data_IF_530007400586
#
_entry.id   IF_530007400586
#
_cell.length_a   1.000
_cell.length_b   1.000
_cell.length_c   1.000
_cell.angle_alpha   90.00
_cell.angle_beta   90.00
_cell.angle_gamma   90.00
#
_symmetry.space_group_name_H-M   'P 1'
#
loop_
_entity.id
_entity.type
_entity.pdbx_description
1 polymer ?
#
# COMPACT_ATOMS: atom_id res chain seq x y z
N UNK A 1 -20.09 28.39 -16.58
CA UNK A 1 -19.04 28.82 -16.08
C UNK A 1 -19.25 29.57 -15.01
N UNK A 2 -18.48 29.12 -13.63
CA UNK A 2 -18.79 30.54 -12.53
C UNK A 2 -17.72 31.79 -12.83
N UNK A 3 -18.17 33.14 -13.11
CA UNK A 3 -17.37 34.42 -13.20
C UNK A 3 -16.43 34.66 -12.86
N UNK A 4 -15.94 34.25 -11.74
CA UNK A 4 -14.80 34.18 -11.27
C UNK A 4 -13.78 32.64 -11.57
N UNK A 5 -14.25 32.02 -12.60
CA UNK A 5 -13.10 31.37 -12.95
C UNK A 5 -12.71 31.38 -14.34
N UNK A 6 -13.53 32.20 -15.34
CA UNK A 6 -13.55 33.22 -16.34
C UNK A 6 -12.34 34.13 -15.53
N UNK A 7 -12.25 35.11 -14.82
CA UNK A 7 -11.18 35.70 -14.58
C UNK A 7 -9.97 35.08 -14.57
N UNK A 8 -10.30 34.03 -13.51
CA UNK A 8 -8.89 33.57 -13.29
C UNK A 8 -8.08 32.62 -14.69
N UNK A 9 -8.98 32.03 -15.55
CA UNK A 9 -8.79 31.65 -16.61
C UNK A 9 -7.53 33.00 -17.53
N UNK A 10 -8.35 34.45 -17.51
CA UNK A 10 -8.14 35.28 -18.24
C UNK A 10 -6.49 35.56 -17.81
N UNK A 11 -6.55 35.60 -16.41
CA UNK A 11 -5.47 36.10 -15.54
C UNK A 11 -3.99 35.41 -15.95
N UNK A 12 -4.38 33.76 -15.99
CA UNK A 12 -3.15 32.84 -16.15
C UNK A 12 -2.85 33.07 -17.89
N UNK A 13 -3.87 33.50 -18.75
CA UNK A 13 -3.40 33.27 -19.97
C UNK A 13 -2.29 34.85 -20.43
N UNK A 14 -3.14 36.40 -19.48
CA UNK A 14 -2.43 37.24 -19.55
C UNK A 14 -1.04 36.77 -19.24
N UNK A 15 -0.81 36.42 -18.19
CA UNK A 15 0.41 36.20 -16.95
C UNK A 15 1.47 35.44 -18.12
N UNK A 16 1.11 34.45 -18.95
CA UNK A 16 1.87 33.73 -20.33
C UNK A 16 2.40 34.55 -21.69
N UNK A 17 1.33 35.44 -21.46
CA UNK A 17 1.40 36.36 -22.64
C UNK A 17 2.65 37.04 -21.98
N UNK A 18 2.33 38.01 -21.31
CA UNK A 18 3.42 39.18 -20.73
C UNK A 18 5.07 38.01 -20.17
N UNK A 19 4.73 37.11 -20.45
CA UNK A 19 6.18 35.97 -20.50
C UNK A 19 6.23 35.53 -21.83
N UNK A 20 6.08 36.07 -22.66
CA UNK A 20 6.26 36.02 -24.58
C UNK A 20 6.04 34.87 -24.94
N UNK A 21 4.83 33.90 -24.09
CA UNK A 21 4.42 32.94 -24.47
C UNK A 21 2.80 33.23 -25.51
N UNK A 22 2.52 32.82 -26.58
CA UNK A 22 1.58 32.71 -27.47
C UNK A 22 0.01 31.42 -27.57
N UNK A 23 -0.58 32.18 -27.51
CA UNK A 23 -2.02 30.88 -27.41
C UNK A 23 -1.79 29.90 -28.78
N UNK A 24 -1.43 28.78 -28.72
CA UNK A 24 -1.94 28.56 -30.44
C UNK A 24 -3.10 27.66 -30.58
N UNK A 25 -3.99 27.34 -29.42
CA UNK A 25 -4.83 26.26 -29.54
C UNK A 25 -5.67 26.72 -28.00
N UNK A 26 -6.93 26.64 -27.73
CA UNK A 26 -8.28 26.55 -27.02
C UNK A 26 -8.85 25.08 -26.93
N UNK A 27 -9.24 24.86 -25.55
CA UNK A 27 -10.20 23.92 -25.79
C UNK A 27 -10.73 24.20 -24.50
N UNK A 28 -12.41 23.23 -24.13
CA UNK A 28 -12.95 23.15 -23.18
C UNK A 28 -12.32 21.46 -22.66
N UNK A 29 -12.18 21.30 -21.37
CA UNK A 29 -11.77 20.15 -20.53
C UNK A 29 -12.74 19.40 -19.71
N UNK A 30 -13.55 18.49 -19.14
CA UNK A 30 -14.36 18.57 -18.10
C UNK A 30 -13.53 19.10 -17.11
N UNK A 31 -14.51 20.13 -16.33
CA UNK A 31 -14.27 20.98 -15.19
C UNK A 31 -12.85 21.96 -15.23
N UNK A 32 -13.11 21.80 -16.48
CA UNK A 32 -11.51 23.52 -16.87
C UNK A 32 -11.46 23.68 -18.22
N UNK A 33 -10.56 24.72 -18.87
CA UNK A 33 -10.22 24.88 -20.03
C UNK A 33 -8.31 24.28 -19.85
N UNK A 34 -8.11 24.35 -21.54
CA UNK A 34 -6.88 23.91 -22.16
C UNK A 34 -6.14 24.84 -23.40
N UNK A 35 -4.82 25.31 -23.20
CA UNK A 35 -4.51 26.08 -23.81
C UNK A 35 -3.23 25.46 -24.61
N UNK A 36 -2.69 25.49 -25.79
CA UNK A 36 -1.41 25.10 -26.36
C UNK A 36 -0.59 26.30 -26.49
N UNK A 37 0.47 26.56 -25.99
CA UNK A 37 1.11 28.01 -25.55
C UNK A 37 2.34 27.51 -26.87
N UNK A 38 3.07 28.52 -27.29
CA UNK A 38 4.44 28.66 -28.03
C UNK A 38 5.06 30.15 -27.55
N UNK A 39 6.48 29.77 -27.22
CA UNK A 39 6.80 31.25 -27.22
C UNK A 39 8.01 31.56 -28.84
N UNK A 40 8.50 32.64 -28.64
CA UNK A 40 9.51 33.05 -29.15
C UNK A 40 10.76 32.35 -29.81
N UNK A 41 10.89 31.07 -28.71
CA UNK A 41 12.15 30.54 -29.17
C UNK A 41 11.57 29.20 -29.62
N UNK A 42 10.29 28.79 -30.08
CA UNK A 42 9.82 27.93 -30.35
C UNK A 42 9.07 26.12 -29.10
N UNK A 43 9.17 26.93 -28.17
CA UNK A 43 9.01 25.97 -26.83
C UNK A 43 7.35 25.95 -27.01
N UNK A 44 7.11 24.14 -27.19
CA UNK A 44 5.38 24.29 -26.89
C UNK A 44 5.22 23.54 -25.70
N UNK A 45 4.37 24.38 -24.73
CA UNK A 45 3.79 23.67 -23.31
C UNK A 45 1.97 23.91 -23.63
N UNK A 46 1.48 22.68 -22.50
CA UNK A 46 0.16 23.01 -22.38
C UNK A 46 -0.56 23.63 -21.03
N UNK A 47 -1.09 24.54 -20.89
CA UNK A 47 -1.47 24.90 -19.58
C UNK A 47 -3.28 24.48 -19.71
N UNK A 48 -3.58 23.85 -18.61
CA UNK A 48 -4.99 23.56 -17.58
C UNK A 48 -5.29 24.52 -16.97
N UNK A 49 -6.37 25.33 -16.64
CA UNK A 49 -6.65 25.73 -15.60
C UNK A 49 -8.13 24.61 -15.17
N UNK A 50 -8.55 24.44 -13.80
CA UNK A 50 -9.71 23.71 -13.42
C UNK A 50 -10.05 24.44 -12.22
N UNK A 51 -11.42 24.36 -12.24
CA UNK A 51 -12.68 24.89 -11.13
C UNK A 51 -12.91 23.37 -9.98
N UNK A 52 -12.45 23.74 -9.11
CA UNK A 52 -12.26 22.26 -8.41
C UNK A 52 -12.77 22.79 -7.20
N UNK A 53 -14.00 21.48 -6.09
CA UNK A 53 -14.23 22.28 -4.77
C UNK A 53 -13.57 22.86 -3.66
N UNK A 54 -12.02 23.03 -3.63
CA UNK A 54 -10.79 23.99 -3.13
C UNK A 54 -10.52 24.78 -3.64
N UNK A 55 -11.37 25.54 -4.86
CA UNK A 55 -10.98 26.54 -5.81
C UNK A 55 -10.15 26.36 -6.60
N UNK A 56 -10.12 27.57 -7.67
CA UNK A 56 -9.24 27.25 -8.58
C UNK A 56 -7.48 26.75 -9.02
N UNK A 57 -7.28 25.84 -9.64
CA UNK A 57 -6.09 25.24 -9.91
C UNK A 57 -5.41 25.37 -11.35
N UNK A 58 -3.99 25.61 -11.41
CA UNK A 58 -3.23 24.95 -13.19
C UNK A 58 -2.24 24.35 -12.82
N UNK A 59 -2.17 23.77 -14.13
CA UNK A 59 -1.13 22.60 -14.42
C UNK A 59 -0.46 22.79 -15.63
N UNK A 60 0.82 22.75 -15.63
CA UNK A 60 1.93 23.49 -17.28
C UNK A 60 1.96 22.01 -16.87
N UNK A 61 1.66 21.59 -19.02
CA UNK A 61 1.96 20.00 -19.22
C UNK A 61 2.77 20.62 -20.24
N UNK A 62 3.57 19.05 -21.17
CA UNK A 62 3.94 18.99 -22.21
C UNK A 62 5.96 19.49 -22.34
N UNK A 63 6.50 19.01 -23.30
CA UNK A 63 8.17 18.85 -23.21
C UNK A 63 8.66 20.33 -22.75
N UNK A 64 8.04 21.14 -22.71
CA UNK A 64 8.65 22.89 -22.43
C UNK A 64 7.90 23.10 -21.16
N UNK A 65 7.09 22.23 -20.61
CA UNK A 65 6.48 22.94 -19.47
C UNK A 65 7.35 23.89 -18.08
N UNK A 66 8.65 23.64 -17.46
CA UNK A 66 9.80 24.01 -17.07
C UNK A 66 9.94 25.40 -17.30
N UNK A 67 9.45 25.45 -18.90
CA UNK A 67 9.48 27.63 -19.24
C UNK A 67 8.56 28.10 -18.83
N UNK A 68 7.26 27.84 -19.45
CA UNK A 68 5.87 28.24 -19.05
C UNK A 68 5.71 28.05 -17.88
N UNK A 69 6.56 27.51 -16.75
CA UNK A 69 5.76 27.33 -15.59
C UNK A 69 6.89 28.85 -14.60
N UNK A 70 7.87 28.56 -14.91
CA UNK A 70 9.06 29.63 -14.69
C UNK A 70 8.22 31.01 -15.05
N UNK A 71 7.96 31.23 -16.31
CA UNK A 71 7.63 32.24 -16.84
C UNK A 71 5.72 32.59 -16.29
N UNK A 72 5.27 31.78 -15.51
CA UNK A 72 3.95 32.02 -14.91
C UNK A 72 4.27 32.52 -13.36
N UNK A 73 5.78 32.67 -12.75
CA UNK A 73 6.02 32.37 -11.59
C UNK A 73 5.90 31.76 -10.82
N UNK A 74 5.55 30.42 -11.15
CA UNK A 74 5.93 29.22 -10.25
C UNK A 74 7.92 28.74 -10.13
N UNK A 75 7.52 28.41 -8.93
CA UNK A 75 8.55 27.78 -8.41
C UNK A 75 9.21 26.38 -8.88
N UNK A 76 10.31 26.83 -9.69
CA UNK A 76 10.97 25.21 -10.18
C UNK A 76 10.05 24.18 -10.36
N UNK A 77 9.36 23.21 -11.19
CA UNK A 77 8.78 22.28 -10.80
C UNK A 77 9.49 21.38 -11.33
N UNK A 78 10.59 20.96 -10.13
CA UNK A 78 11.42 19.28 -10.52
C UNK A 78 10.75 18.68 -11.59
N UNK A 79 11.63 18.17 -12.71
CA UNK A 79 11.30 17.08 -13.40
C UNK A 79 10.33 15.95 -13.00
N UNK A 80 8.94 16.02 -13.85
CA UNK A 80 7.98 15.28 -13.22
C UNK A 80 8.00 13.78 -13.49
N UNK A 81 8.78 13.32 -12.06
CA UNK A 81 8.03 11.92 -12.11
C UNK A 81 6.98 11.68 -11.68
N UNK A 82 6.37 11.21 -12.64
CA UNK A 82 4.76 10.88 -12.47
C UNK A 82 4.46 10.77 -10.56
N UNK A 83 3.93 11.74 -10.10
CA UNK A 83 3.37 11.89 -8.59
C UNK A 83 1.86 10.84 -9.05
N UNK A 84 2.48 9.42 -9.41
CA UNK A 84 1.25 7.94 -8.61
C UNK A 84 0.87 8.59 -7.59
N UNK A 85 -0.44 8.40 -7.58
CA UNK A 85 -1.55 8.69 -6.82
C UNK A 85 -0.99 8.06 -5.84
N UNK A 86 -0.74 8.24 -4.42
CA UNK A 86 -0.27 7.44 -3.75
C UNK A 86 -2.15 6.30 -3.24
N UNK A 87 -2.68 7.06 -3.39
CA UNK A 87 -4.49 6.86 -3.32
C UNK A 87 -5.19 6.17 -4.58
N UNK A 88 -4.56 5.10 -5.74
CA UNK A 88 -5.41 4.85 -6.70
C UNK A 88 -6.42 4.71 -6.46
N UNK A 89 -7.16 4.73 -5.59
CA UNK A 89 -8.56 4.52 -5.33
C UNK A 89 -9.24 5.09 -5.14
N UNK A 90 -8.86 6.90 -4.84
CA UNK A 90 -9.91 8.04 -4.17
C UNK A 90 -10.59 7.64 -2.73
N UNK A 91 -9.82 7.05 -2.08
CA UNK A 91 -9.91 6.95 -0.95
C UNK A 91 -10.46 7.95 0.17
N UNK A 92 -9.21 8.66 -0.02
CA UNK A 92 -8.82 9.85 1.05
C UNK A 92 -8.15 9.59 1.80
N UNK A 93 -8.14 10.65 2.50
CA UNK A 93 -6.82 10.42 4.00
C UNK A 93 -7.81 10.80 5.19
N UNK A 94 -7.54 10.44 6.35
CA UNK A 94 -6.76 9.71 6.88
C UNK A 94 -7.32 8.15 6.18
N UNK A 95 -6.21 7.15 6.08
CA UNK A 95 -6.53 5.72 5.59
C UNK A 95 -5.75 4.75 6.46
N UNK A 96 -6.74 3.67 6.50
CA UNK A 96 -5.82 2.35 6.84
C UNK A 96 -5.30 1.12 5.63
N UNK A 97 -4.05 0.57 5.58
CA UNK A 97 -4.03 -0.28 4.89
C UNK A 97 -3.80 -1.79 5.38
N UNK A 98 -4.42 -3.00 4.75
CA UNK A 98 -3.85 -4.08 5.77
C UNK A 98 -3.49 -5.26 4.33
N UNK A 99 -2.63 -5.93 5.04
CA UNK A 99 -1.83 -7.00 4.15
C UNK A 99 -1.81 -7.97 4.90
N UNK A 100 -1.72 -9.61 4.54
CA UNK A 100 -0.85 -10.58 5.12
C UNK A 100 0.57 -10.97 4.70
N UNK A 101 0.95 -12.30 5.20
CA UNK A 101 2.53 -12.95 4.97
C UNK A 101 1.86 -14.14 5.65
N UNK A 102 2.64 -15.25 5.11
CA UNK A 102 2.45 -16.96 5.49
C UNK A 102 1.84 -17.38 4.81
N UNK A 103 0.44 -16.71 4.14
CA UNK A 103 -0.84 -17.33 4.21
C UNK A 103 -0.43 -18.80 3.13
N UNK A 104 0.45 -18.94 2.59
CA UNK A 104 0.94 -20.36 1.21
C UNK A 104 1.50 -20.75 1.61
N UNK A 105 2.31 -20.63 2.75
CA UNK A 105 3.71 -21.05 2.91
C UNK A 105 3.21 -22.35 3.99
N UNK A 106 4.39 -23.64 3.97
CA UNK A 106 4.06 -24.61 4.80
C UNK A 106 4.51 -24.25 6.24
N UNK A 107 5.75 -24.08 6.31
CA UNK A 107 6.31 -23.46 7.55
C UNK A 107 6.07 -21.92 7.81
N UNK A 108 6.54 -21.98 9.37
CA UNK A 108 6.27 -20.50 9.70
C UNK A 108 5.26 -20.04 10.27
N UNK A 109 4.92 -18.68 10.41
CA UNK A 109 3.15 -18.09 11.27
C UNK A 109 2.61 -17.87 10.02
N UNK A 110 1.10 -17.76 10.31
CA UNK A 110 0.29 -16.56 9.53
C UNK A 110 1.18 -15.43 10.36
N UNK A 111 1.21 -14.53 9.14
CA UNK A 111 0.82 -12.71 9.92
C UNK A 111 0.24 -11.76 9.04
N UNK A 112 -0.16 -11.45 9.77
CA UNK A 112 -1.25 -9.87 9.49
C UNK A 112 -1.06 -8.58 10.08
N UNK A 113 -0.54 -7.49 9.39
CA UNK A 113 -0.28 -6.22 9.43
C UNK A 113 -1.61 -5.13 9.00
N UNK A 114 -1.81 -3.79 9.41
CA UNK A 114 -2.15 -2.93 9.15
C UNK A 114 -1.27 -1.50 9.48
N UNK A 115 -1.35 -0.41 8.57
CA UNK A 115 -0.54 0.82 8.63
C UNK A 115 -1.88 2.00 8.53
N UNK A 116 -2.07 2.90 9.03
CA UNK A 116 -2.38 4.05 9.37
C UNK A 116 -1.76 5.09 8.67
N UNK A 117 -2.54 5.81 7.36
CA UNK A 117 -1.41 6.80 6.57
C UNK A 117 -2.23 8.29 6.82
N UNK A 118 -1.78 9.04 6.62
CA UNK A 118 -2.10 9.98 7.08
C UNK A 118 -1.71 11.16 6.03
N UNK A 119 -1.89 12.47 5.84
CA UNK A 119 -1.60 13.75 5.01
C UNK A 119 0.30 13.82 5.33
N UNK A 120 0.89 13.69 6.73
CA UNK A 120 1.93 14.08 7.49
C UNK A 120 2.75 12.69 6.76
N UNK A 121 2.26 11.59 7.19
CA UNK A 121 3.09 10.22 6.84
C UNK A 121 3.54 9.69 5.35
N UNK A 122 2.09 9.93 4.56
CA UNK A 122 2.16 10.01 3.54
C UNK A 122 3.38 10.90 2.83
N UNK A 123 3.50 12.11 2.99
CA UNK A 123 4.66 13.15 2.49
C UNK A 123 6.18 12.42 2.85
N UNK A 124 6.49 11.93 4.26
CA UNK A 124 7.16 11.42 4.53
C UNK A 124 7.60 10.26 3.77
N UNK A 125 6.61 9.20 3.33
CA UNK A 125 6.75 7.67 2.71
C UNK A 125 6.72 8.10 1.19
N UNK A 126 6.85 8.93 0.81
CA UNK A 126 6.30 8.87 -0.89
C UNK A 126 7.78 8.59 -1.36
N UNK A 127 8.76 8.83 -1.28
CA UNK A 127 10.34 8.95 -1.38
C UNK A 127 10.69 7.39 -1.21
N UNK A 128 10.58 7.14 -0.06
CA UNK A 128 11.12 5.71 0.64
C UNK A 128 11.35 4.63 -0.17
N UNK A 129 10.65 4.15 -1.14
CA UNK A 129 10.97 3.30 -2.09
C UNK A 129 10.34 2.06 -1.25
N UNK A 130 8.99 2.28 -0.76
CA UNK A 130 7.92 1.54 -0.46
C UNK A 130 7.39 1.30 -1.69
N UNK A 131 6.59 0.08 -1.90
CA UNK A 131 6.01 -0.97 -2.87
C UNK A 131 5.76 -2.25 -2.63
N UNK A 132 5.41 -2.88 -4.21
CA UNK A 132 5.23 -4.40 -3.66
C UNK A 132 6.45 -5.12 -3.06
N UNK A 133 5.69 -6.04 -2.01
CA UNK A 133 7.22 -6.33 -1.00
C UNK A 133 7.41 -7.67 -1.62
N UNK A 134 6.82 -8.60 -2.56
CA UNK A 134 7.33 -9.22 -3.58
C UNK A 134 8.76 -8.67 -4.37
N UNK A 135 9.07 -7.92 -4.66
CA UNK A 135 10.49 -7.10 -5.47
C UNK A 135 11.04 -6.69 -4.72
N UNK A 136 11.04 -6.76 -3.51
CA UNK A 136 11.97 -5.61 -2.59
C UNK A 136 12.83 -7.69 -2.03
N UNK A 137 13.94 -7.60 -2.07
CA UNK A 137 14.70 -8.68 -1.08
C UNK A 137 14.51 -8.03 0.02
N UNK A 138 14.99 -9.27 0.74
CA UNK A 138 14.81 -9.83 2.23
C UNK A 138 15.54 -8.42 3.38
N UNK A 139 16.38 -8.05 2.32
CA UNK A 139 17.19 -7.01 3.23
C UNK A 139 16.53 -5.74 3.05
N UNK A 140 15.84 -5.20 2.24
CA UNK A 140 15.38 -3.80 2.10
C UNK A 140 14.23 -4.14 2.17
N UNK A 141 13.54 -5.68 2.90
CA UNK A 141 12.03 -5.69 3.52
C UNK A 141 12.32 -5.45 5.34
N UNK A 142 13.96 -5.64 5.57
CA UNK A 142 14.04 -5.41 7.25
C UNK A 142 14.28 -4.24 7.59
N UNK A 143 15.12 -3.05 6.39
CA UNK A 143 15.27 -1.51 5.97
C UNK A 143 14.29 -0.86 5.83
N UNK A 144 13.13 -1.30 5.04
CA UNK A 144 11.66 -0.57 5.09
C UNK A 144 11.06 -0.75 6.47
N UNK A 145 10.96 -1.93 6.80
CA UNK A 145 10.24 -2.03 7.53
C UNK A 145 10.56 -1.53 9.43
N UNK A 146 11.81 -1.69 9.41
CA UNK A 146 12.55 -0.62 10.59
C UNK A 146 12.27 0.63 10.43
N UNK A 147 11.82 1.36 9.00
CA UNK A 147 11.51 2.78 9.04
C UNK A 147 10.26 2.54 9.37
N UNK A 148 9.06 2.03 8.99
CA UNK A 148 8.01 1.74 9.28
C UNK A 148 7.23 1.77 10.33
N UNK A 149 8.35 1.57 11.46
CA UNK A 149 8.10 0.90 12.77
C UNK A 149 8.65 2.19 13.61
N UNK A 150 9.55 3.23 13.18
CA UNK A 150 9.91 4.39 13.49
C UNK A 150 8.48 5.54 14.17
N UNK A 151 7.52 4.99 12.74
CA UNK A 151 6.37 6.13 12.46
C UNK A 151 5.70 5.67 13.43
N UNK A 152 5.45 4.42 14.26
CA UNK A 152 4.35 4.25 15.38
C UNK A 152 3.03 3.75 14.37
N UNK A 153 2.74 3.91 13.56
CA UNK A 153 1.65 3.42 12.34
C UNK A 153 0.87 2.28 12.22
N UNK A 154 2.15 1.26 12.55
CA UNK A 154 1.64 -0.02 11.77
C UNK A 154 1.38 -0.72 12.90
N UNK A 155 0.56 -2.04 13.12
CA UNK A 155 0.20 -3.08 13.75
C UNK A 155 -0.06 -3.96 13.44
N UNK A 156 0.75 -5.28 13.96
CA UNK A 156 1.24 -6.49 13.36
C UNK A 156 0.91 -7.69 14.40
N UNK A 157 0.34 -8.72 14.10
CA UNK A 157 0.06 -9.90 14.66
C UNK A 157 0.30 -10.94 13.97
N UNK A 158 0.79 -11.72 14.53
CA UNK A 158 1.49 -12.87 14.28
C UNK A 158 0.98 -14.23 14.94
N UNK A 159 0.84 -15.51 14.27
CA UNK A 159 0.79 -16.40 14.86
C UNK A 159 1.42 -17.66 14.49
N UNK A 160 2.10 -17.98 15.35
CA UNK A 160 3.54 -18.81 15.04
C UNK A 160 2.61 -20.47 14.96
N UNK A 161 3.07 -21.25 14.46
CA UNK A 161 2.45 -22.82 14.10
C UNK A 161 1.65 -23.26 15.34
N UNK A 162 2.53 -23.23 16.61
CA UNK A 162 1.58 -23.83 18.12
C UNK A 162 0.84 -23.28 18.21
N UNK A 163 0.76 -21.52 17.78
CA UNK A 163 -0.98 -21.36 18.10
C UNK A 163 -1.35 -21.29 16.90
N UNK A 164 -1.39 -20.63 15.63
CA UNK A 164 -1.82 -20.77 14.24
C UNK A 164 -2.94 -22.61 14.27
N UNK A 165 -1.98 -23.55 14.77
CA UNK A 165 -2.89 -25.29 14.28
C UNK A 165 -4.09 -24.97 15.19
N UNK A 166 -4.15 -25.03 16.73
CA UNK A 166 -5.07 -24.81 17.51
C UNK A 166 -6.48 -23.36 16.49
N UNK A 167 -5.81 -22.16 16.75
CA UNK A 167 -6.64 -21.08 15.77
C UNK A 167 -7.31 -21.69 14.61
N UNK A 168 -6.85 -22.31 14.06
CA UNK A 168 -6.98 -23.05 12.59
C UNK A 168 -8.28 -24.31 12.67
N UNK A 169 -7.74 -25.32 14.21
CA UNK A 169 -9.03 -26.10 13.72
C UNK A 169 -10.19 -25.29 14.54
N UNK A 170 -10.14 -24.47 15.37
CA UNK A 170 -11.34 -23.44 16.22
C UNK A 170 -11.80 -23.09 15.23
N UNK A 171 -11.64 -22.34 14.10
CA UNK A 171 -11.95 -21.75 13.11
C UNK A 171 -12.68 -22.33 12.15
N UNK A 172 -12.14 -23.23 11.70
CA UNK A 172 -12.53 -24.51 10.37
C UNK A 172 -12.15 -23.61 8.91
N UNK A 173 -11.83 -22.62 9.16
CA UNK A 173 -11.58 -21.52 7.66
C UNK A 173 -10.36 -20.39 7.91
N UNK A 174 -9.21 -20.45 7.11
CA UNK A 174 -8.69 -19.54 6.77
C UNK A 174 -8.74 -17.92 6.49
N UNK A 175 -9.46 -18.01 5.49
CA UNK A 175 -10.28 -17.03 5.11
C UNK A 175 -10.96 -16.02 6.48
N UNK A 176 -11.74 -16.95 7.46
CA UNK A 176 -12.34 -16.75 8.59
C UNK A 176 -11.22 -16.13 9.70
N UNK A 177 -10.18 -16.93 10.03
CA UNK A 177 -9.27 -16.51 10.85
C UNK A 177 -8.34 -15.27 10.51
N UNK A 178 -8.10 -15.06 9.14
CA UNK A 178 -7.53 -13.87 8.28
C UNK A 178 -8.64 -12.55 8.87
N UNK A 179 -10.01 -12.86 8.35
CA UNK A 179 -10.77 -11.96 8.60
C UNK A 179 -10.92 -11.29 9.82
N UNK A 180 -10.68 -12.25 10.99
CA UNK A 180 -10.34 -12.44 12.36
C UNK A 180 -9.28 -11.14 12.62
N UNK A 181 -8.30 -11.48 12.46
CA UNK A 181 -6.93 -10.97 12.42
C UNK A 181 -6.64 -9.71 11.91
N UNK A 182 -6.98 -9.19 10.84
CA UNK A 182 -7.31 -8.20 9.92
C UNK A 182 -8.01 -7.13 10.97
N UNK A 183 -9.36 -7.77 11.62
CA UNK A 183 -9.71 -6.82 11.93
C UNK A 183 -9.60 -6.52 13.61
N UNK A 184 -8.75 -7.57 14.24
CA UNK A 184 -8.06 -7.40 15.58
C UNK A 184 -6.72 -6.15 14.89
N UNK A 185 -6.14 -5.96 14.07
CA UNK A 185 -4.89 -5.24 13.60
C UNK A 185 -5.62 -4.03 13.39
N UNK A 186 -7.22 -3.54 12.63
CA UNK A 186 -7.12 -2.31 12.15
C UNK A 186 -7.80 -1.70 13.57
N UNK A 187 -8.19 -2.52 14.32
CA UNK A 187 -9.02 -2.06 16.08
C UNK A 187 -7.73 -1.03 16.59
N UNK A 188 -6.82 -2.44 16.49
CA UNK A 188 -5.61 -2.05 17.56
C UNK A 188 -5.07 -0.95 16.99
N UNK A 189 -5.18 -0.39 15.63
CA UNK A 189 -4.74 0.88 14.66
C UNK A 189 -5.89 2.01 15.67
N UNK A 190 -7.00 2.01 15.57
CA UNK A 190 -8.32 2.90 15.90
C UNK A 190 -8.11 3.34 16.91
N UNK A 191 -8.04 2.31 18.01
CA UNK A 191 -7.58 2.50 19.72
C UNK A 191 -6.81 3.77 19.72
N UNK A 192 -5.60 3.66 18.97
CA UNK A 192 -4.55 4.33 19.47
C UNK A 192 -4.61 5.76 18.27
N UNK A 193 -4.56 5.72 16.66
CA UNK A 193 -4.69 6.88 16.29
C UNK A 193 -6.04 7.38 15.43
N UNK A 194 -7.01 7.20 16.00
CA UNK A 194 -8.22 7.56 15.67
C UNK A 194 -9.34 6.48 14.38
N UNK A 195 -10.03 6.77 13.76
CA UNK A 195 -11.01 5.96 12.76
C UNK A 195 -10.52 7.00 11.46
N UNK A 196 -10.48 6.05 10.58
CA UNK A 196 -9.66 6.61 9.46
C UNK A 196 -11.19 7.00 8.75
N UNK A 197 -11.11 7.98 7.36
CA UNK A 197 -12.05 8.25 6.32
C UNK A 197 -12.39 5.96 5.99
N UNK A 198 -11.16 5.81 5.59
CA UNK A 198 -11.26 4.18 4.92
C UNK A 198 -10.70 3.36 5.62
N UNK A 199 -10.77 1.90 5.36
CA UNK A 199 -9.85 0.84 5.75
C UNK A 199 -9.58 -0.22 3.76
N UNK A 200 -8.58 -0.38 3.95
CA UNK A 200 -8.16 -0.76 2.29
C UNK A 200 -7.59 -1.82 2.89
N UNK A 201 -8.07 -3.50 2.47
CA UNK A 201 -7.44 -4.56 2.23
C UNK A 201 -7.05 -5.28 1.42
N UNK A 202 -6.03 -5.55 1.02
CA UNK A 202 -5.60 -6.33 0.03
C UNK A 202 -6.38 -8.15 0.03
N UNK A 203 -6.91 -8.08 -1.73
CA UNK A 203 -8.41 -9.19 -1.43
C UNK A 203 -7.81 -10.32 -1.19
N UNK A 204 -8.07 -11.25 -0.44
CA UNK A 204 -7.98 -12.71 0.51
C UNK A 204 -9.17 -13.82 0.25
N UNK A 205 -10.37 -13.32 -0.33
CA UNK A 205 -11.74 -13.67 -0.69
C UNK A 205 -12.99 -12.93 -0.95
N UNK A 206 -13.75 -13.72 -2.13
CA UNK A 206 -14.38 -13.13 -2.81
C UNK A 206 -15.55 -12.59 -1.72
N UNK A 207 -15.91 -13.19 -0.54
CA UNK A 207 -17.01 -12.32 -0.04
C UNK A 207 -16.41 -11.39 1.18
N UNK A 208 -16.39 -10.47 1.01
CA UNK A 208 -16.03 -9.24 2.21
C UNK A 208 -17.12 -8.90 3.35
N UNK A 209 -18.01 -9.36 3.57
CA UNK A 209 -19.04 -9.94 4.76
C UNK A 209 -18.38 -9.82 5.87
N UNK A 210 -17.08 -11.05 5.63
CA UNK A 210 -16.66 -11.63 7.01
C UNK A 210 -15.70 -10.57 7.58
N UNK A 211 -14.96 -10.19 6.87
CA UNK A 211 -13.92 -9.20 6.98
C UNK A 211 -14.74 -7.52 7.28
N UNK A 212 -15.99 -7.68 6.90
CA UNK A 212 -16.42 -6.02 6.94
C UNK A 212 -17.23 -6.31 8.67
N UNK A 213 -17.95 -7.64 8.70
CA UNK A 213 -18.27 -7.69 10.16
C UNK A 213 -17.02 -7.89 11.64
N UNK A 214 -16.19 -8.59 11.15
CA UNK A 214 -14.45 -8.56 11.87
C UNK A 214 -13.89 -6.93 12.17
N UNK A 215 -13.96 -6.12 11.57
CA UNK A 215 -13.39 -4.80 11.53
C UNK A 215 -14.63 -4.17 12.15
N UNK A 216 -15.56 -4.09 12.42
CA UNK A 216 -16.91 -3.73 12.88
C UNK A 216 -16.54 -2.39 13.07
N UNK A 217 -16.42 -1.75 11.65
CA UNK A 217 -15.71 0.22 11.53
C UNK A 217 -16.75 0.85 11.82
N UNK A 218 -17.02 1.71 12.39
CA UNK A 218 -17.50 3.32 12.81
C UNK A 218 -18.08 3.94 11.42
N UNK A 219 -19.62 3.85 11.34
CA UNK A 219 -20.31 4.74 10.88
C UNK A 219 -19.40 5.79 10.08
N UNK A 220 -19.48 5.91 9.08
CA UNK A 220 -18.44 6.63 8.19
C UNK A 220 -17.04 6.23 7.52
N UNK A 221 -16.90 5.41 8.15
CA UNK A 221 -15.46 4.82 7.30
C UNK A 221 -15.88 3.72 6.32
N UNK A 222 -15.31 3.74 5.14
CA UNK A 222 -15.49 2.88 3.83
C UNK A 222 -14.49 1.61 4.30
N UNK A 223 -15.34 0.49 4.33
CA UNK A 223 -14.28 -0.54 4.00
C UNK A 223 -14.23 -1.19 2.98
N UNK A 224 -13.20 -1.48 2.40
CA UNK A 224 -13.16 -1.61 0.86
C UNK A 224 -11.99 -2.42 0.88
N UNK A 225 -12.05 -3.68 -0.43
CA UNK A 225 -11.03 -4.95 -0.71
C UNK A 225 -10.77 -4.74 -2.26
N UNK A 226 -9.39 -4.73 -2.55
CA UNK A 226 -9.02 -4.47 -4.02
C UNK A 226 -8.11 -5.78 -4.13
N UNK A 227 -8.02 -6.30 -5.66
CA UNK A 227 -7.04 -7.07 -5.72
C UNK A 227 -5.89 -5.99 -6.64
N UNK A 228 -4.40 -6.72 -6.03
CA UNK A 228 -3.38 -5.23 -6.20
C UNK A 228 -3.27 -4.23 -5.20
N UNK A 229 -3.72 -4.48 -3.95
CA UNK A 229 -4.04 -3.67 -2.86
C UNK A 229 -2.75 -3.26 -2.64
N UNK A 230 -1.15 -3.28 -3.04
CA UNK A 230 -0.16 -3.24 -2.56
C UNK A 230 0.12 -1.78 -3.54
N UNK A 231 -0.34 -1.43 -4.73
CA UNK A 231 -1.04 0.27 -5.23
C UNK A 231 -1.05 1.14 -4.44
N UNK A 232 -1.56 1.02 -3.48
CA UNK A 232 -1.76 1.93 -2.24
C UNK A 232 -0.60 1.94 -0.96
N UNK A 233 0.03 3.31 -0.99
CA UNK A 233 0.88 2.87 0.01
C UNK A 233 0.74 2.51 1.26
N UNK A 234 -0.55 2.45 1.79
CA UNK A 234 -0.76 1.57 3.38
C UNK A 234 -0.69 0.56 3.41
N UNK A 235 -1.08 -0.06 2.27
CA UNK A 235 -1.28 -1.71 2.23
C UNK A 235 0.09 -2.17 1.63
N UNK A 236 1.12 -1.52 1.04
CA UNK A 236 1.95 -2.12 0.50
C UNK A 236 3.24 -1.86 2.02
N UNK A 237 2.60 -0.97 2.76
CA UNK A 237 3.17 -0.33 4.17
C UNK A 237 3.28 -1.24 5.24
N UNK A 238 1.97 -2.00 5.04
CA UNK A 238 1.14 -3.27 5.56
C UNK A 238 2.10 -4.18 5.25
N UNK A 239 2.11 -4.67 3.88
CA UNK A 239 2.58 -5.89 3.23
C UNK A 239 4.22 -6.05 3.56
N UNK A 240 4.96 -5.37 3.30
CA UNK A 240 6.65 -5.11 4.50
C UNK A 240 5.99 -5.32 5.74
N UNK A 241 5.83 -5.18 6.79
CA UNK A 241 5.78 -4.99 7.88
C UNK A 241 5.10 -6.70 7.99
N UNK A 242 4.29 -7.41 7.69
CA UNK A 242 4.12 -8.42 7.36
C UNK A 242 4.84 -9.39 6.75
N UNK A 243 5.76 -9.44 6.02
CA UNK A 243 6.89 -9.83 5.45
C UNK A 243 8.01 -10.00 6.17
N UNK A 244 8.59 -8.39 6.73
CA UNK A 244 8.96 -8.62 7.33
C UNK A 244 9.29 -9.55 8.54
N UNK A 245 8.43 -9.53 9.71
CA UNK A 245 7.91 -10.17 10.50
C UNK A 245 7.63 -12.01 10.41
N UNK A 246 7.27 -12.47 9.00
CA UNK A 246 7.43 -13.37 8.13
C UNK A 246 8.97 -14.16 8.31
N UNK A 247 9.49 -13.65 7.99
CA UNK A 247 11.41 -13.61 8.00
C UNK A 247 11.75 -14.03 9.12
N UNK A 248 11.50 -12.98 9.92
CA UNK A 248 11.91 -13.08 11.70
C UNK A 248 11.59 -14.08 12.02
N UNK A 249 10.34 -14.44 12.07
CA UNK A 249 9.44 -15.74 12.51
C UNK A 249 10.33 -17.14 11.60
N UNK A 250 10.92 -16.97 10.95
CA UNK A 250 11.59 -18.07 10.01
C UNK A 250 12.65 -18.29 10.95
N UNK A 251 13.38 -17.24 11.10
CA UNK A 251 15.26 -16.90 11.79
C UNK A 251 15.08 -17.23 13.00
N UNK A 252 13.72 -17.18 13.80
CA UNK A 252 13.36 -17.63 15.06
C UNK A 252 13.46 -19.08 15.59
N UNK A 253 12.15 -20.10 14.31
CA UNK A 253 12.59 -20.84 14.10
C UNK A 253 13.72 -21.67 13.85
N UNK A 254 14.65 -21.58 13.22
CA UNK A 254 15.90 -21.96 12.23
C UNK A 254 16.83 -21.58 13.67
N UNK A 255 16.55 -20.78 14.20
CA UNK A 255 17.67 -20.86 15.18
C UNK A 255 17.30 -21.72 16.71
N UNK A 256 15.90 -21.82 16.49
CA UNK A 256 15.82 -22.82 17.88
C UNK A 256 15.45 -24.40 17.34
N UNK A 257 15.83 -24.85 15.84
CA UNK A 257 15.94 -26.50 15.72
C UNK A 257 16.92 -26.87 15.14
N UNK A 258 17.69 -25.64 14.55
CA UNK A 258 19.24 -25.78 14.11
C UNK A 258 19.24 -25.97 12.24
N UNK A 259 17.63 -25.21 12.18
CA UNK A 259 17.52 -26.26 10.79
C UNK A 259 17.04 -24.74 9.97
N UNK A 260 16.89 -24.67 8.60
CA UNK A 260 16.30 -24.02 8.14
C UNK A 260 14.88 -24.25 7.72
N UNK A 261 14.35 -23.38 7.62
CA UNK A 261 12.56 -23.55 7.17
C UNK A 261 12.28 -22.97 5.33
N UNK A 262 12.33 -23.06 4.93
CA UNK A 262 11.95 -22.57 2.87
C UNK A 262 10.86 -22.44 3.25
N UNK A 263 10.59 -20.58 2.65
CA UNK A 263 9.12 -20.38 2.57
C UNK A 263 8.66 -21.05 1.25
N UNK A 264 6.90 -21.16 1.36
CA UNK A 264 6.42 -21.92 0.00
C UNK A 264 5.60 -23.32 0.25
N UNK A 265 5.53 -24.03 -0.66
CA UNK A 265 4.94 -25.59 -0.20
C UNK A 265 5.62 -26.64 -1.70
N UNK A 266 6.75 -26.38 -2.23
CA UNK A 266 7.38 -26.97 -2.97
C UNK A 266 8.41 -27.97 -2.48
N UNK A 267 9.29 -28.47 -3.15
CA UNK A 267 10.72 -29.54 -3.25
C UNK A 267 11.27 -28.97 -2.14
N UNK A 268 11.49 -27.63 -1.92
CA UNK A 268 12.41 -27.69 -0.94
C UNK A 268 11.76 -27.46 0.30
N UNK A 269 10.88 -27.79 0.67
CA UNK A 269 9.83 -27.51 1.78
C UNK A 269 9.44 -29.09 2.18
N UNK A 270 9.74 -30.20 1.10
CA UNK A 270 9.34 -31.37 1.56
C UNK A 270 10.94 -31.88 1.91
N UNK A 271 11.65 -31.56 1.13
CA UNK A 271 13.18 -31.85 2.04
C UNK A 271 13.27 -31.30 3.05
N UNK A 272 13.47 -30.17 3.68
CA UNK A 272 13.36 -29.71 4.97
C UNK A 272 12.30 -30.45 5.74
N UNK A 273 11.14 -30.35 5.47
CA UNK A 273 10.17 -31.10 6.55
C UNK A 273 10.58 -32.79 6.42
N UNK A 274 10.54 -33.80 5.46
CA UNK A 274 11.16 -34.80 5.64
C UNK A 274 12.70 -34.89 6.68
N UNK A 275 13.92 -33.84 6.57
CA UNK A 275 15.04 -33.77 7.50
C UNK A 275 14.67 -33.32 9.01
N UNK A 276 13.59 -32.29 8.62
CA UNK A 276 13.00 -32.01 10.42
C UNK A 276 12.16 -33.01 11.16
N UNK A 277 11.29 -33.89 10.44
CA UNK A 277 10.82 -35.49 10.61
C UNK A 277 11.65 -36.53 11.07
N UNK A 278 12.45 -36.85 10.50
CA UNK A 278 13.91 -37.81 11.02
C UNK A 278 14.65 -37.19 12.50
N UNK A 279 14.80 -35.67 12.41
CA UNK A 279 15.63 -35.30 13.60
C UNK A 279 14.51 -34.95 14.58
N UNK A 280 13.22 -34.78 14.72
CA UNK A 280 12.29 -34.47 15.92
C UNK A 280 11.27 -35.24 15.85
N UNK A 281 11.08 -36.04 14.89
CA UNK A 281 10.07 -36.81 15.03
C UNK A 281 8.26 -35.76 14.42
N UNK A 282 7.66 -36.55 13.79
CA UNK A 282 6.37 -36.06 13.03
C UNK A 282 5.87 -35.13 14.02
N UNK A 283 5.30 -35.36 15.24
CA UNK A 283 4.15 -34.88 16.21
C UNK A 283 4.86 -33.07 16.37
N UNK A 284 6.97 -33.28 16.28
CA UNK A 284 6.92 -32.07 16.75
C UNK A 284 6.82 -30.99 15.01
N UNK A 285 6.29 -31.50 13.84
CA UNK A 285 5.86 -30.55 12.79
C UNK A 285 4.81 -29.32 13.50
N UNK A 286 3.93 -29.70 14.28
CA UNK A 286 2.88 -28.69 15.26
C UNK A 286 3.98 -27.40 15.66
N UNK A 287 4.93 -27.38 15.95
CA UNK A 287 5.70 -26.36 16.23
C UNK A 287 6.23 -25.24 14.95
N UNK A 288 6.54 -26.08 14.07
CA UNK A 288 7.32 -25.47 12.69
C UNK A 288 6.31 -24.94 11.95
N UNK A 289 5.43 -25.98 11.46
CA UNK A 289 4.53 -25.78 10.19
C UNK A 289 2.73 -25.91 10.67
N UNK A 290 2.06 -25.59 9.54
CA UNK A 290 0.57 -25.28 10.04
C UNK A 290 0.11 -26.87 8.92
N UNK A 291 -0.60 -27.52 10.08
CA UNK A 291 -0.77 -28.91 9.86
C UNK A 291 -1.78 -29.37 8.80
N UNK A 292 -2.94 -28.19 8.38
CA UNK A 292 -3.78 -28.73 7.59
C UNK A 292 -3.47 -28.66 6.22
N UNK A 293 -2.26 -28.60 5.66
CA UNK A 293 -1.52 -28.39 4.48
C UNK A 293 -1.71 -29.85 4.02
N UNK A 294 -1.60 -30.03 3.07
CA UNK A 294 -1.54 -31.71 2.37
C UNK A 294 0.05 -31.71 2.32
N UNK A 295 1.09 -30.95 1.88
CA UNK A 295 2.15 -30.71 2.76
C UNK A 295 2.38 -31.68 3.41
N UNK A 296 1.94 -32.27 4.52
CA UNK A 296 2.11 -33.53 5.62
C UNK A 296 2.10 -34.25 5.09
N UNK A 297 1.52 -34.95 3.69
CA UNK A 297 1.21 -35.92 3.36
C UNK A 297 2.26 -36.57 2.97
N UNK A 298 2.91 -35.60 2.46
CA UNK A 298 4.05 -36.16 1.31
C UNK A 298 5.57 -36.36 2.34
N UNK A 299 5.90 -36.00 3.53
CA UNK A 299 7.07 -36.04 4.72
C UNK A 299 7.02 -37.48 5.63
#
# INVERSE_FOLDING_TARGET
MAAGFITYCNDLVARAKHAGWSVVSEKSIPYGRQWQLTDRAGFKAVLNAYSGKKGFKFHVGGKDAPQLNEALGGMPVEASGEVTTTDPFGLGLPRIGGDESGKGDFFGPLVVAAFHLDAMTEKTLAKSGITDSKKLSDAQIQKLAGLLDKTGRGHVMRLMPREYNPSYRKVGNLNVLLAQMHGKCVQGIMKTLGAPGAVLIDEFARDGKVLRAAIAAPAGVKVVTRTKGEADLAVAAASILARAEFIRSLKELEHEFGQAFPPGAGTPVLKAGRDFVKSFGRDQLASVAKLHFKTIDSL
#
